data_IF_261952135030
#
_entry.id   IF_261952135030
#
_cell.length_a   1.000
_cell.length_b   1.000
_cell.length_c   1.000
_cell.angle_alpha   90.00
_cell.angle_beta   90.00
_cell.angle_gamma   90.00
#
_symmetry.space_group_name_H-M   'P 1'
#
loop_
_entity.id
_entity.type
_entity.pdbx_description
1 polymer ?
#
# COMPACT_ATOMS: atom_id res chain seq x y z
N UNK A 1 21.22 16.18 -12.28
CA UNK A 1 19.65 16.33 -12.59
C UNK A 1 19.43 17.60 -11.54
N UNK A 2 19.98 17.78 -10.30
CA UNK A 2 19.71 18.77 -9.44
C UNK A 2 20.15 20.13 -10.32
N UNK A 3 21.60 20.66 -10.92
CA UNK A 3 21.96 21.43 -11.78
C UNK A 3 21.16 21.78 -12.47
N UNK A 4 20.44 20.78 -13.78
CA UNK A 4 19.60 20.81 -14.85
C UNK A 4 18.31 21.68 -14.15
N UNK A 5 17.80 21.01 -13.13
CA UNK A 5 16.74 21.77 -12.64
C UNK A 5 16.57 23.29 -11.47
N UNK A 6 17.65 23.30 -10.99
CA UNK A 6 18.26 24.55 -9.94
C UNK A 6 17.72 26.14 -10.54
N UNK A 7 17.62 26.52 -12.01
CA UNK A 7 16.49 27.67 -12.38
C UNK A 7 15.42 27.61 -11.91
N UNK A 8 14.83 26.17 -11.89
CA UNK A 8 13.14 25.91 -11.30
C UNK A 8 12.96 25.11 -10.22
N UNK A 9 14.16 25.37 -9.23
CA UNK A 9 13.70 25.16 -7.48
C UNK A 9 12.28 25.76 -6.97
N UNK A 10 11.77 26.71 -7.64
CA UNK A 10 10.72 27.58 -7.11
C UNK A 10 9.61 26.50 -7.66
N UNK A 11 9.43 25.22 -8.35
CA UNK A 11 8.61 24.57 -9.06
C UNK A 11 8.63 23.37 -9.68
N UNK A 12 10.00 22.86 -9.39
CA UNK A 12 10.37 21.67 -9.55
C UNK A 12 11.46 21.01 -8.43
N UNK A 13 11.63 19.48 -8.55
CA UNK A 13 12.41 19.05 -7.17
C UNK A 13 12.70 17.79 -7.68
N UNK A 14 14.30 17.65 -7.89
CA UNK A 14 14.32 16.23 -8.64
C UNK A 14 14.38 15.52 -7.41
N UNK A 15 14.04 14.16 -7.53
CA UNK A 15 13.64 12.88 -6.94
C UNK A 15 15.13 12.19 -7.06
N UNK A 16 15.39 11.75 -5.85
CA UNK A 16 16.88 10.86 -5.57
C UNK A 16 16.04 9.37 -5.60
N UNK A 17 16.74 8.38 -6.75
CA UNK A 17 16.35 7.01 -6.50
C UNK A 17 17.62 6.01 -5.41
N UNK A 18 16.96 5.60 -4.60
CA UNK A 18 17.05 4.66 -3.38
C UNK A 18 17.42 3.29 -3.71
N UNK A 19 18.24 2.95 -3.68
CA UNK A 19 18.05 0.98 -3.86
C UNK A 19 17.76 0.17 -2.03
N UNK A 20 16.85 -0.59 -2.62
CA UNK A 20 16.45 -1.02 -1.03
C UNK A 20 17.06 -2.18 -0.89
N UNK A 21 18.09 -2.79 -1.24
CA UNK A 21 18.85 -4.46 -1.19
C UNK A 21 19.21 -4.96 0.52
N UNK A 22 20.01 -3.74 0.78
CA UNK A 22 19.98 -3.89 2.16
C UNK A 22 19.95 -2.38 3.16
N UNK A 23 19.37 -2.99 4.54
CA UNK A 23 19.13 -1.44 5.27
C UNK A 23 20.58 -0.52 4.91
N UNK A 24 21.72 -0.75 5.21
CA UNK A 24 22.93 -0.49 5.15
C UNK A 24 23.47 0.40 3.67
N UNK A 25 22.70 -0.16 2.48
CA UNK A 25 22.79 0.54 1.56
C UNK A 25 21.90 1.50 0.67
N UNK A 26 20.50 1.28 1.59
CA UNK A 26 19.47 2.51 1.68
C UNK A 26 20.10 3.96 2.12
N UNK A 27 20.30 2.95 3.60
CA UNK A 27 21.13 4.59 4.77
C UNK A 27 22.10 5.15 3.58
N UNK A 28 22.98 4.47 3.47
CA UNK A 28 24.08 5.41 2.76
C UNK A 28 23.48 6.48 1.75
N UNK A 29 22.68 5.43 0.48
CA UNK A 29 22.25 6.32 -0.03
C UNK A 29 21.11 7.77 0.34
N UNK A 30 20.58 7.36 1.20
CA UNK A 30 19.69 8.27 1.68
C UNK A 30 20.48 9.88 2.23
N UNK A 31 21.74 9.27 3.23
CA UNK A 31 22.74 10.37 4.04
C UNK A 31 22.94 11.39 2.30
N UNK A 32 23.94 10.30 1.88
CA UNK A 32 24.55 10.75 0.26
C UNK A 32 23.30 11.72 -0.69
N UNK A 33 22.29 11.32 -0.51
CA UNK A 33 21.16 12.10 -1.60
C UNK A 33 20.64 13.18 -1.04
N UNK A 34 20.19 13.12 0.34
CA UNK A 34 19.55 14.37 1.06
C UNK A 34 20.16 15.81 1.72
N UNK A 35 21.35 14.82 2.45
CA UNK A 35 22.43 15.32 3.25
C UNK A 35 23.84 15.78 2.35
N UNK A 36 24.21 15.57 1.48
CA UNK A 36 25.19 15.75 0.66
C UNK A 36 24.29 16.65 -1.08
N UNK A 37 24.00 16.15 -1.71
CA UNK A 37 23.47 16.52 -2.78
C UNK A 37 21.82 17.44 -2.30
N UNK A 38 20.79 17.41 -1.33
CA UNK A 38 20.39 18.65 -0.87
C UNK A 38 19.15 18.16 -1.75
N UNK A 39 19.01 16.79 -2.04
CA UNK A 39 17.56 16.04 -2.60
C UNK A 39 16.71 16.23 -1.36
N UNK A 40 15.37 16.72 -1.50
CA UNK A 40 14.09 16.92 -0.85
C UNK A 40 13.55 15.77 -0.89
N UNK A 41 13.19 14.92 -2.24
CA UNK A 41 12.06 13.68 -2.36
C UNK A 41 12.97 12.48 -3.00
N UNK A 42 12.74 11.23 -2.47
CA UNK A 42 13.12 10.16 -2.92
C UNK A 42 12.19 8.98 -3.44
N UNK A 43 12.45 8.37 -3.87
CA UNK A 43 11.83 7.11 -4.39
C UNK A 43 12.65 5.87 -4.40
N UNK A 44 11.87 5.03 -3.53
CA UNK A 44 12.61 3.92 -3.12
C UNK A 44 12.01 2.50 -3.80
N UNK A 45 12.79 1.37 -4.09
CA UNK A 45 11.82 0.46 -4.79
C UNK A 45 11.03 0.15 -4.04
N UNK A 46 10.33 -0.42 -4.44
CA UNK A 46 9.13 -1.03 -3.33
C UNK A 46 9.17 -2.72 -2.92
N UNK A 47 9.76 -3.63 -3.77
CA UNK A 47 9.90 -4.70 -3.40
C UNK A 47 11.64 -5.17 -3.91
N UNK A 48 12.24 -6.20 -3.80
CA UNK A 48 13.38 -7.18 -4.81
C UNK A 48 13.11 -8.68 -4.48
N UNK A 49 13.74 -9.27 -5.42
CA UNK A 49 13.48 -10.41 -5.24
C UNK A 49 14.60 -11.24 -4.21
N UNK A 50 14.35 -11.69 -3.54
CA UNK A 50 15.50 -12.90 -2.79
C UNK A 50 15.50 -14.32 -3.31
N UNK A 51 16.50 -15.05 -3.46
CA UNK A 51 16.42 -16.17 -3.51
C UNK A 51 16.12 -16.86 -2.51
N UNK A 52 15.27 -17.78 -2.74
CA UNK A 52 15.19 -19.23 -1.77
C UNK A 52 15.88 -20.15 -1.45
N UNK A 53 16.61 -19.66 0.04
CA UNK A 53 17.41 -20.48 0.11
C UNK A 53 18.00 -22.00 0.22
N UNK A 54 16.68 -23.16 -0.09
CA UNK A 54 16.27 -23.85 -1.15
C UNK A 54 17.42 -24.23 -2.16
N UNK A 55 16.91 -23.10 -2.87
CA UNK A 55 17.32 -22.92 -4.70
C UNK A 55 18.31 -22.89 -4.81
N UNK A 56 19.26 -22.12 -3.78
CA UNK A 56 20.76 -21.75 -3.78
C UNK A 56 21.35 -22.98 -3.18
N UNK A 57 20.57 -23.70 -2.63
CA UNK A 57 21.51 -25.14 -2.14
C UNK A 57 21.70 -26.02 -3.46
N UNK A 58 20.44 -26.00 -3.81
CA UNK A 58 20.56 -27.06 -5.10
C UNK A 58 21.24 -26.20 -5.82
N UNK A 59 21.39 -25.14 -6.43
CA UNK A 59 22.30 -24.90 -7.74
C UNK A 59 22.54 -23.21 -7.14
N UNK A 60 23.33 -23.05 -7.78
CA UNK A 60 23.73 -21.68 -8.46
C UNK A 60 22.71 -20.69 -8.89
N UNK A 61 22.46 -21.41 -10.18
CA UNK A 61 21.65 -21.07 -11.49
C UNK A 61 20.36 -21.14 -11.50
N UNK A 62 20.13 -21.92 -10.41
CA UNK A 62 18.61 -22.13 -9.72
C UNK A 62 17.92 -20.80 -9.13
N UNK A 63 18.93 -20.13 -8.37
CA UNK A 63 18.83 -19.24 -7.05
C UNK A 63 17.66 -17.95 -8.15
N UNK A 64 18.82 -17.69 -9.39
CA UNK A 64 17.44 -16.88 -10.16
C UNK A 64 16.35 -17.23 -10.63
N UNK A 65 15.99 -18.16 -10.38
CA UNK A 65 14.28 -18.57 -11.12
C UNK A 65 13.94 -18.75 -9.69
N UNK A 66 13.87 -19.29 -8.61
CA UNK A 66 13.51 -19.68 -7.47
C UNK A 66 13.85 -18.48 -6.19
N UNK A 67 12.76 -17.22 -6.66
CA UNK A 67 12.75 -16.51 -5.61
C UNK A 67 12.07 -15.97 -5.17
N UNK A 68 11.61 -15.09 -4.32
CA UNK A 68 10.89 -14.65 -3.14
C UNK A 68 10.21 -13.37 -3.63
N UNK A 69 9.56 -12.48 -3.76
CA UNK A 69 9.51 -11.08 -3.02
C UNK A 69 9.48 -10.73 -1.92
N UNK A 70 10.62 -9.96 -1.79
CA UNK A 70 10.54 -9.61 -0.42
C UNK A 70 10.03 -7.62 -0.02
N UNK A 71 9.46 -6.65 0.93
CA UNK A 71 8.33 -6.27 1.38
C UNK A 71 9.36 -5.80 2.34
N UNK A 72 9.43 -4.33 2.84
CA UNK A 72 10.23 -4.35 3.83
C UNK A 72 9.57 -4.11 4.87
N UNK A 73 8.79 -4.73 5.63
CA UNK A 73 7.67 -4.48 6.93
C UNK A 73 7.73 -6.23 7.48
N UNK A 74 6.70 -6.79 6.86
CA UNK A 74 6.69 -7.99 7.21
C UNK A 74 7.57 -9.12 6.79
N UNK A 75 8.01 -9.84 7.69
CA UNK A 75 9.14 -11.34 6.86
C UNK A 75 9.88 -10.87 6.19
N UNK A 76 10.95 -9.86 5.98
CA UNK A 76 11.84 -9.38 5.43
C UNK A 76 12.70 -10.23 5.27
N UNK A 77 13.89 -10.45 4.53
CA UNK A 77 15.32 -10.79 4.63
C UNK A 77 15.75 -10.24 5.94
N UNK A 78 16.14 -8.43 5.75
CA UNK A 78 16.77 -7.39 6.89
C UNK A 78 15.68 -6.50 7.58
N UNK A 79 16.12 -6.25 8.95
CA UNK A 79 14.87 -5.69 9.33
C UNK A 79 15.59 -3.67 8.96
N UNK A 80 14.05 -3.32 8.37
CA UNK A 80 14.09 -2.39 7.66
C UNK A 80 13.58 -0.95 8.42
N UNK A 81 13.23 -0.97 10.06
CA UNK A 81 13.12 -0.07 10.28
C UNK A 81 13.97 0.88 10.73
N UNK A 82 15.24 0.58 10.54
CA UNK A 82 16.34 1.49 10.45
C UNK A 82 16.00 2.39 9.55
N UNK A 83 15.92 1.95 7.76
CA UNK A 83 15.83 2.87 6.82
C UNK A 83 14.79 3.73 7.62
N UNK A 84 13.38 3.47 7.83
CA UNK A 84 12.29 4.16 8.52
C UNK A 84 12.76 5.02 9.49
N UNK A 85 13.72 4.88 10.64
CA UNK A 85 14.31 5.74 11.13
C UNK A 85 14.83 6.80 10.38
N UNK A 86 16.00 6.40 9.86
CA UNK A 86 16.95 7.61 8.50
C UNK A 86 15.55 8.15 7.51
N UNK A 87 14.60 7.92 7.77
CA UNK A 87 13.37 8.73 6.76
C UNK A 87 13.06 9.59 7.47
N UNK A 88 12.69 9.41 8.64
CA UNK A 88 12.49 10.18 9.86
C UNK A 88 13.47 11.38 10.11
N UNK A 89 14.35 10.75 10.64
CA UNK A 89 15.79 11.98 10.82
C UNK A 89 15.61 12.91 9.83
N UNK A 90 15.89 12.55 8.66
CA UNK A 90 16.18 13.13 7.23
C UNK A 90 14.70 14.32 6.89
N UNK A 91 14.16 13.95 7.22
CA UNK A 91 12.79 14.70 6.84
C UNK A 91 12.22 14.01 5.74
N UNK A 92 12.02 12.77 5.22
CA UNK A 92 11.84 12.95 4.10
C UNK A 92 10.53 11.91 3.82
N UNK A 93 9.68 11.97 3.50
CA UNK A 93 8.65 10.84 3.29
C UNK A 93 8.68 9.49 2.09
N UNK A 94 9.06 8.30 2.65
CA UNK A 94 9.62 7.45 1.99
C UNK A 94 8.46 7.81 0.57
N UNK A 95 8.78 7.50 -0.62
CA UNK A 95 7.94 7.41 -1.91
C UNK A 95 8.11 5.91 -2.87
N UNK A 96 7.57 5.29 -3.51
CA UNK A 96 7.85 3.77 -4.00
C UNK A 96 7.28 3.94 -5.31
N UNK A 97 8.17 3.44 -6.17
CA UNK A 97 7.90 2.99 -7.26
C UNK A 97 8.76 2.12 -7.98
N UNK A 98 7.54 0.82 -8.02
CA UNK A 98 8.58 -0.43 -9.44
C UNK A 98 7.46 -1.44 -9.96
N UNK A 99 8.04 -1.61 -11.13
CA UNK A 99 7.72 -2.39 -11.72
C UNK A 99 7.36 -3.94 -11.63
N UNK A 100 6.31 -4.08 -12.35
CA UNK A 100 5.94 -5.81 -12.08
C UNK A 100 6.55 -6.64 -11.40
N UNK A 101 6.23 -7.54 -10.40
CA UNK A 101 6.94 -8.43 -9.59
C UNK A 101 6.19 -9.47 -9.99
N UNK A 102 6.72 -11.01 -9.36
CA UNK A 102 6.65 -12.38 -9.75
C UNK A 102 4.62 -12.28 -9.70
N UNK A 103 4.27 -12.46 -10.70
CA UNK A 103 2.74 -12.73 -10.72
C UNK A 103 2.08 -13.87 -11.55
N UNK A 104 1.13 -14.11 -10.97
CA UNK A 104 0.27 -15.72 -12.10
C UNK A 104 -0.40 -15.20 -13.02
N UNK A 105 -0.79 -15.94 -14.02
CA UNK A 105 -1.36 -15.74 -15.17
C UNK A 105 -0.51 -14.61 -16.21
N UNK A 106 0.81 -14.12 -16.18
CA UNK A 106 1.74 -13.59 -16.81
C UNK A 106 1.36 -13.85 -18.01
N UNK A 107 1.19 -13.56 -19.55
CA UNK A 107 1.15 -13.66 -20.64
C UNK A 107 2.65 -13.60 -20.95
N UNK A 108 3.06 -14.76 -22.01
CA UNK A 108 4.50 -14.88 -22.92
C UNK A 108 4.09 -13.84 -23.98
N UNK A 109 3.45 -13.14 -24.57
CA UNK A 109 2.86 -12.38 -26.10
C UNK A 109 2.48 -11.40 -25.84
N UNK A 110 1.63 -10.87 -24.81
CA UNK A 110 1.07 -9.59 -24.42
C UNK A 110 1.42 -8.57 -23.90
N UNK A 111 1.91 -7.60 -23.70
CA UNK A 111 2.34 -6.77 -23.36
C UNK A 111 1.17 -5.93 -22.21
N UNK A 112 0.30 -5.79 -22.68
CA UNK A 112 -1.64 -5.15 -22.37
C UNK A 112 -1.80 -5.74 -20.92
N UNK A 113 -1.53 -6.88 -21.09
CA UNK A 113 -2.28 -8.21 -20.41
C UNK A 113 -0.67 -7.74 -18.94
N UNK A 114 0.44 -7.63 -19.35
CA UNK A 114 1.09 -7.60 -18.29
C UNK A 114 1.54 -6.35 -18.04
N UNK A 115 1.47 -5.54 -18.23
CA UNK A 115 1.50 -3.88 -17.48
C UNK A 115 0.41 -3.57 -16.65
N UNK A 116 -1.28 -3.60 -17.29
CA UNK A 116 -2.30 -3.22 -16.53
C UNK A 116 -2.16 -4.16 -15.17
N UNK A 117 -2.21 -3.53 -14.00
CA UNK A 117 -2.42 -4.30 -12.77
C UNK A 117 -0.82 -4.13 -12.18
N UNK A 118 -0.27 -4.19 -12.86
CA UNK A 118 1.22 -4.52 -12.76
C UNK A 118 1.83 -3.51 -11.20
N UNK A 119 1.56 -2.62 -11.36
CA UNK A 119 1.93 -0.89 -10.52
C UNK A 119 1.44 -1.64 -9.13
N UNK A 120 0.20 -1.53 -9.34
CA UNK A 120 -1.06 -1.65 -8.24
C UNK A 120 -0.61 -2.88 -7.81
N UNK A 121 0.01 -3.84 -8.16
CA UNK A 121 0.20 -5.20 -7.28
C UNK A 121 1.36 -5.14 -6.27
N UNK A 122 2.52 -4.38 -6.82
CA UNK A 122 3.88 -4.29 -6.12
C UNK A 122 3.25 -3.14 -5.09
N UNK A 123 2.62 -1.95 -5.31
CA UNK A 123 1.86 -1.25 -4.27
C UNK A 123 1.46 -1.92 -3.56
N UNK A 124 0.48 -2.91 -3.40
CA UNK A 124 -0.61 -3.64 -2.62
C UNK A 124 0.50 -4.80 -1.41
N UNK A 125 1.26 -5.10 -2.49
CA UNK A 125 2.16 -5.99 -1.37
C UNK A 125 2.79 -5.55 -0.70
N UNK A 126 3.63 -4.15 -0.91
CA UNK A 126 4.37 -3.36 0.13
C UNK A 126 3.63 -2.91 1.22
N UNK A 127 2.09 -2.26 0.93
CA UNK A 127 1.14 -1.46 1.70
C UNK A 127 0.91 -2.65 2.71
N UNK A 128 0.58 -3.74 2.49
CA UNK A 128 0.13 -4.94 3.24
C UNK A 128 1.68 -4.97 3.95
N UNK A 129 2.72 -5.49 3.63
CA UNK A 129 4.36 -5.53 4.41
C UNK A 129 4.29 -4.64 5.17
N UNK A 130 4.24 -3.23 5.37
CA UNK A 130 4.18 -2.07 5.76
C UNK A 130 3.31 -2.20 7.16
N UNK A 131 1.97 -2.43 6.48
CA UNK A 131 1.30 -2.01 7.46
C UNK A 131 0.86 -3.88 8.41
N UNK A 132 0.55 -4.89 8.03
CA UNK A 132 0.85 -6.18 8.84
C UNK A 132 1.91 -5.97 9.73
N UNK A 133 3.62 -5.89 8.68
CA UNK A 133 4.63 -5.46 9.60
C UNK A 133 4.29 -4.84 10.62
N UNK A 134 3.69 -3.63 10.90
CA UNK A 134 3.48 -2.55 12.02
C UNK A 134 4.36 -1.50 12.03
N UNK A 135 4.77 -1.24 10.57
CA UNK A 135 5.75 -0.11 9.96
C UNK A 135 4.82 0.94 10.46
N UNK A 136 3.89 1.63 10.12
CA UNK A 136 2.99 2.66 10.46
C UNK A 136 2.39 2.99 11.70
N UNK A 137 2.61 2.27 12.60
CA UNK A 137 2.39 1.84 14.12
C UNK A 137 3.44 2.55 14.77
N UNK A 138 4.75 2.15 14.35
CA UNK A 138 6.28 2.31 15.44
C UNK A 138 6.77 3.51 14.66
N UNK A 139 6.60 4.15 13.38
CA UNK A 139 6.58 5.17 12.87
C UNK A 139 6.31 6.24 12.40
N UNK A 140 4.58 7.10 12.92
CA UNK A 140 3.48 7.63 13.23
C UNK A 140 3.77 8.66 12.52
N UNK A 141 5.23 9.32 12.15
CA UNK A 141 5.41 10.78 12.05
C UNK A 141 6.15 10.31 10.51
N UNK A 142 5.60 9.47 9.73
CA UNK A 142 5.93 9.12 8.53
C UNK A 142 4.31 9.11 7.72
N UNK A 143 4.87 9.51 6.21
CA UNK A 143 3.71 9.38 5.45
C UNK A 143 5.10 8.32 4.48
N UNK A 144 3.79 7.23 3.51
CA UNK A 144 4.06 6.53 2.56
C UNK A 144 3.72 6.91 1.52
N UNK A 145 4.27 7.29 -0.16
CA UNK A 145 3.50 7.67 -1.19
C UNK A 145 3.96 6.31 -2.29
N UNK A 146 2.57 5.86 -2.31
CA UNK A 146 2.69 4.42 -3.94
C UNK A 146 2.57 5.07 -5.14
N UNK A 147 3.80 5.34 -5.93
CA UNK A 147 3.37 6.27 -7.23
C UNK A 147 2.65 4.95 -8.19
N UNK A 148 2.43 5.94 -9.25
CA UNK A 148 1.78 5.39 -10.25
C UNK A 148 0.79 3.97 -10.88
N UNK A 149 -0.08 4.07 -9.54
CA UNK A 149 -0.27 2.79 -9.49
C UNK A 149 -2.10 2.76 -8.98
N UNK A 150 -2.91 3.99 -9.49
CA UNK A 150 -4.31 4.67 -9.33
C UNK A 150 -4.71 3.98 -8.33
N UNK A 151 -5.87 4.14 -7.36
CA UNK A 151 -6.57 4.05 -6.51
C UNK A 151 -7.43 2.77 -6.00
N UNK A 152 -8.00 2.54 -7.03
CA UNK A 152 -8.77 1.29 -6.93
C UNK A 152 -7.99 -0.15 -5.82
N UNK A 153 -6.90 -0.02 -6.06
CA UNK A 153 -6.15 -1.27 -5.17
C UNK A 153 -6.41 -0.82 -3.88
N UNK A 154 -6.15 0.11 -3.55
CA UNK A 154 -6.06 0.88 -2.47
C UNK A 154 -7.18 0.92 -1.41
N UNK A 155 -8.61 0.94 -2.13
CA UNK A 155 -9.86 1.29 -1.78
C UNK A 155 -10.00 -0.16 -1.03
N UNK A 156 -9.60 -1.21 -2.05
CA UNK A 156 -10.31 -2.73 -1.69
C UNK A 156 -9.18 -2.99 -0.76
N UNK A 157 -8.05 -2.92 -0.56
CA UNK A 157 -7.36 -3.50 0.25
C UNK A 157 -7.80 -2.99 1.83
N UNK A 158 -8.20 -1.68 1.95
CA UNK A 158 -8.46 -1.07 3.01
C UNK A 158 -9.75 -1.63 3.79
N UNK A 159 -11.13 -1.93 2.95
CA UNK A 159 -12.15 -3.10 2.93
C UNK A 159 -12.33 -4.26 3.60
N UNK A 160 -10.84 -4.65 2.64
CA UNK A 160 -10.35 -5.68 2.99
C UNK A 160 -9.52 -6.16 4.62
N UNK A 161 -8.90 -5.22 4.63
CA UNK A 161 -8.47 -4.87 5.92
C UNK A 161 -9.40 -5.03 6.86
N UNK A 162 -10.79 -4.01 6.66
CA UNK A 162 -10.97 -3.79 7.75
C UNK A 162 -12.36 -5.20 8.31
N UNK A 163 -12.69 -5.56 7.17
CA UNK A 163 -13.48 -7.40 7.44
C UNK A 163 -12.61 -8.25 7.56
N UNK A 164 -11.22 -8.27 7.27
CA UNK A 164 -10.54 -9.34 8.02
C UNK A 164 -9.80 -9.06 9.11
N UNK A 165 -9.99 -8.08 9.83
CA UNK A 165 -10.12 -7.79 11.58
C UNK A 165 -10.69 -8.09 12.53
N UNK A 166 -12.39 -8.22 11.85
CA UNK A 166 -13.45 -8.77 12.18
C UNK A 166 -13.63 -10.28 12.45
N UNK A 167 -12.58 -10.81 11.47
CA UNK A 167 -13.13 -12.69 11.24
C UNK A 167 -11.57 -13.14 11.63
N UNK A 168 -10.35 -12.24 11.98
CA UNK A 168 -9.03 -12.66 12.05
C UNK A 168 -8.44 -12.33 13.39
N UNK A 169 -9.19 -11.57 14.02
CA UNK A 169 -8.24 -11.50 16.10
C UNK A 169 -8.57 -12.77 16.27
N UNK A 170 -7.65 -12.64 17.31
CA UNK A 170 -8.01 -13.64 18.62
C UNK A 170 -9.23 -14.07 18.69
N UNK A 171 -10.18 -13.22 19.61
CA UNK A 171 -11.30 -13.32 19.78
C UNK A 171 -12.53 -14.05 18.74
N UNK A 172 -12.17 -13.26 17.54
CA UNK A 172 -13.40 -13.94 16.22
C UNK A 172 -12.90 -15.35 15.78
N UNK A 173 -11.68 -15.34 15.97
CA UNK A 173 -11.08 -16.82 15.52
C UNK A 173 -11.61 -18.18 16.69
N UNK A 174 -12.30 -17.73 18.00
CA UNK A 174 -12.11 -18.25 18.92
C UNK A 174 -14.16 -18.96 18.71
N UNK A 175 -14.74 -17.77 18.42
CA UNK A 175 -16.11 -17.95 17.66
C UNK A 175 -16.48 -18.85 16.66
N UNK A 176 -15.54 -19.35 15.82
CA UNK A 176 -15.32 -20.03 14.47
C UNK A 176 -14.65 -21.58 15.06
N UNK A 177 -13.58 -21.73 16.32
CA UNK A 177 -12.70 -22.40 16.24
C UNK A 177 -13.47 -24.19 16.03
N UNK A 178 -13.36 -24.85 15.63
CA UNK A 178 -13.57 -25.64 14.99
C UNK A 178 -13.69 -27.11 16.37
N UNK A 179 -13.00 -26.65 17.26
CA UNK A 179 -13.48 -27.51 19.16
C UNK A 179 -14.77 -27.42 19.34
N UNK A 180 -14.98 -26.07 19.35
CA UNK A 180 -16.53 -25.40 19.65
C UNK A 180 -17.99 -26.12 19.12
N UNK A 181 -17.08 -27.02 17.76
CA UNK A 181 -18.43 -27.34 17.04
C UNK A 181 -18.91 -28.62 17.62
N UNK A 182 -20.36 -29.04 18.15
CA UNK A 182 -20.92 -29.91 18.12
C UNK A 182 -21.16 -30.58 16.97
N UNK A 183 -20.56 -31.35 16.52
CA UNK A 183 -20.43 -32.65 15.25
C UNK A 183 -21.78 -33.53 15.50
N UNK A 184 -22.31 -34.05 16.59
CA UNK A 184 -23.00 -35.00 16.69
C UNK A 184 -24.16 -34.41 16.68
N UNK A 185 -24.34 -33.33 17.30
CA UNK A 185 -25.59 -32.40 16.57
C UNK A 185 -25.73 -31.97 15.20
N UNK A 186 -24.70 -31.15 14.77
CA UNK A 186 -24.67 -31.22 13.26
C UNK A 186 -24.92 -32.33 12.56
N UNK A 187 -24.44 -33.64 12.89
CA UNK A 187 -24.98 -34.66 12.21
C UNK A 187 -26.45 -35.53 12.17
N UNK A 188 -26.98 -34.73 13.49
CA UNK A 188 -28.46 -35.34 13.67
C UNK A 188 -29.48 -34.02 12.18
N UNK A 189 -28.65 -32.80 12.60
CA UNK A 189 -29.25 -32.01 11.65
C UNK A 189 -29.01 -32.57 9.71
N UNK A 190 -28.14 -32.93 9.55
CA UNK A 190 -27.65 -33.76 8.18
C UNK A 190 -28.92 -34.70 8.00
N UNK A 191 -28.82 -35.89 9.32
CA UNK A 191 -29.84 -36.82 9.08
C UNK A 191 -30.98 -36.56 8.79
N UNK A 192 -31.73 -35.27 9.79
CA UNK A 192 -32.97 -35.17 9.59
C UNK A 192 -33.50 -33.95 7.95
N UNK A 193 -32.40 -33.42 8.05
CA UNK A 193 -32.83 -31.97 7.05
C UNK A 193 -32.30 -31.77 5.39
N UNK A 194 -31.04 -32.91 5.57
CA UNK A 194 -30.32 -32.93 3.94
C UNK A 194 -30.76 -33.25 2.73
N UNK A 195 -30.26 -33.17 1.78
CA UNK A 195 -30.66 -33.59 0.62
C UNK A 195 -30.29 -35.11 0.82
N UNK A 196 -30.92 -36.29 -0.57
CA UNK A 196 -30.28 -37.19 -0.55
C UNK A 196 -29.17 -37.77 -0.93
N UNK A 197 -28.25 -36.95 -1.52
CA UNK A 197 -26.98 -36.69 -1.54
C UNK A 197 -26.41 -36.66 -0.30
N UNK A 198 -26.49 -35.81 0.04
CA UNK A 198 -25.48 -35.47 1.33
C UNK A 198 -26.34 -36.63 2.74
N UNK A 199 -27.33 -37.29 2.69
CA UNK A 199 -27.49 -38.20 3.22
C UNK A 199 -26.75 -39.38 3.51
N UNK A 200 -26.83 -39.53 1.67
CA UNK A 200 -25.41 -41.04 1.33
C UNK A 200 -24.16 -40.67 2.11
N UNK A 201 -23.98 -39.36 2.11
CA UNK A 201 -22.26 -39.65 2.76
C UNK A 201 -22.33 -39.07 4.05
N UNK A 202 -23.24 -38.97 4.84
CA UNK A 202 -22.69 -39.12 6.42
C UNK A 202 -21.13 -38.96 6.86
N UNK A 203 -20.89 -40.03 6.45
CA UNK A 203 -19.65 -40.69 7.21
C UNK A 203 -18.33 -39.76 6.73
N UNK A 204 -18.59 -39.08 5.56
CA UNK A 204 -17.43 -38.39 4.65
C UNK A 204 -17.46 -36.91 5.08
N UNK A 205 -18.79 -36.47 5.59
CA UNK A 205 -19.03 -35.56 6.17
C UNK A 205 -18.60 -35.57 7.93
N UNK A 206 -18.88 -36.29 8.40
CA UNK A 206 -18.66 -36.68 9.83
C UNK A 206 -16.99 -36.34 9.75
N UNK A 207 -15.82 -37.08 9.12
CA UNK A 207 -14.76 -37.52 8.56
C UNK A 207 -14.08 -35.90 8.61
N UNK A 208 -14.84 -35.16 7.76
CA UNK A 208 -14.57 -33.54 7.77
C UNK A 208 -14.51 -32.56 8.54
N UNK A 209 -15.74 -32.85 9.90
CA UNK A 209 -15.68 -32.12 10.65
C UNK A 209 -15.41 -32.52 11.93
N UNK A 210 -14.80 -34.00 11.97
CA UNK A 210 -13.59 -34.36 12.86
C UNK A 210 -12.12 -34.20 12.58
N UNK A 211 -11.73 -34.38 11.59
CA UNK A 211 -10.60 -33.79 11.08
C UNK A 211 -9.57 -33.29 12.30
N UNK A 212 -8.27 -32.92 12.27
CA UNK A 212 -7.48 -32.54 13.36
C UNK A 212 -7.51 -31.27 12.57
N UNK A 213 -8.04 -30.03 13.28
CA UNK A 213 -8.09 -28.90 12.88
C UNK A 213 -6.73 -28.14 13.81
N UNK A 214 -5.67 -27.24 12.83
CA UNK A 214 -5.19 -26.42 13.79
C UNK A 214 -5.49 -25.66 14.61
N UNK A 215 -4.97 -25.81 15.90
CA UNK A 215 -5.37 -24.81 17.43
C UNK A 215 -5.43 -23.44 17.01
N UNK A 216 -6.00 -22.87 17.93
CA UNK A 216 -6.23 -21.24 17.80
C UNK A 216 -4.88 -20.85 17.87
N UNK A 217 -4.39 -20.06 17.05
CA UNK A 217 -2.43 -19.41 17.17
C UNK A 217 -2.27 -18.52 18.75
N UNK A 218 -1.50 -18.43 18.90
CA UNK A 218 -0.89 -17.70 20.22
C UNK A 218 -1.27 -16.50 19.78
N UNK A 219 -1.15 -15.70 18.64
CA UNK A 219 -0.64 -14.76 18.09
C UNK A 219 -2.19 -14.38 16.84
N UNK A 220 -2.81 -13.37 16.46
CA UNK A 220 -3.26 -13.08 15.60
C UNK A 220 -3.00 -12.36 14.13
N UNK A 221 -3.28 -12.55 12.92
CA UNK A 221 -2.44 -11.79 12.18
C UNK A 221 -2.36 -10.57 11.78
N UNK A 222 -3.01 -9.41 13.13
CA UNK A 222 -2.89 -8.56 13.11
C UNK A 222 -1.80 -8.03 14.51
N UNK A 223 -1.23 -8.61 15.10
CA UNK A 223 -0.56 -8.87 16.01
C UNK A 223 0.65 -7.76 15.84
N UNK A 224 1.24 -7.35 15.56
CA UNK A 224 2.47 -6.69 15.17
C UNK A 224 1.92 -5.24 14.82
N UNK A 225 0.72 -4.81 14.42
CA UNK A 225 -0.29 -3.92 14.47
C UNK A 225 -0.69 -3.27 15.70
N UNK A 226 -0.80 -4.30 16.50
CA UNK A 226 -0.78 -3.80 18.12
C UNK A 226 -2.76 -3.00 18.08
N UNK A 227 -3.08 -2.89 16.82
CA UNK A 227 -4.67 -2.56 17.04
C UNK A 227 -5.49 -2.89 18.30
N UNK A 228 -6.15 -2.24 18.68
CA UNK A 228 -7.39 -2.51 19.86
C UNK A 228 -8.64 -2.17 19.69
N UNK A 229 -8.73 -1.39 18.77
CA UNK A 229 -10.20 -0.65 18.43
C UNK A 229 -10.10 -0.91 16.88
N UNK A 230 -10.34 -1.13 16.17
CA UNK A 230 -10.75 -1.36 14.58
C UNK A 230 -11.35 0.05 14.12
N UNK A 231 -11.16 0.93 14.74
CA UNK A 231 -11.29 2.53 13.83
C UNK A 231 -9.73 2.89 13.76
N UNK A 232 -8.88 2.55 14.32
CA UNK A 232 -7.33 2.41 14.26
C UNK A 232 -6.92 2.27 12.93
N UNK A 233 -7.60 1.38 12.24
CA UNK A 233 -7.13 1.21 11.28
C UNK A 233 -7.31 2.42 10.07
N UNK A 234 -7.83 3.28 10.41
CA UNK A 234 -8.12 4.49 9.15
C UNK A 234 -6.73 5.29 9.75
N UNK A 235 -6.25 5.46 11.00
CA UNK A 235 -5.31 5.68 11.03
C UNK A 235 -3.80 5.42 11.03
N UNK A 236 -3.83 4.13 10.32
CA UNK A 236 -2.12 3.42 10.51
C UNK A 236 -2.50 3.11 9.03
N UNK A 237 -3.46 3.18 8.33
CA UNK A 237 -3.60 2.86 6.53
C UNK A 237 -4.07 4.45 6.01
N UNK A 238 -5.27 4.57 6.24
CA UNK A 238 -5.90 5.79 5.45
C UNK A 238 -5.17 7.26 5.51
N UNK A 239 -4.57 7.52 7.02
CA UNK A 239 -3.98 8.56 7.23
C UNK A 239 -2.53 8.42 6.91
N UNK A 240 -1.79 7.24 6.76
CA UNK A 240 -0.46 7.12 6.44
C UNK A 240 -0.09 6.91 4.82
N UNK A 241 -0.99 6.28 4.23
CA UNK A 241 -0.80 5.52 2.95
C UNK A 241 -1.49 6.45 1.91
N UNK A 242 -0.34 7.36 0.93
CA UNK A 242 -1.19 8.29 -0.19
C UNK A 242 -0.83 7.55 -1.52
N UNK A 243 -1.40 7.88 -1.99
CA UNK A 243 -1.99 7.15 -3.37
C UNK A 243 -1.88 7.87 -5.13
N UNK A 244 -0.56 7.53 -5.65
CA UNK A 244 -0.62 8.45 -6.89
C UNK A 244 -1.34 7.73 -8.10
N UNK A 245 -2.38 8.70 -8.56
CA UNK A 245 -2.80 8.74 -9.57
C UNK A 245 -2.52 9.08 -11.00
N UNK A 246 -2.64 9.05 -11.85
CA UNK A 246 -2.66 9.73 -13.26
C UNK A 246 -3.94 10.48 -13.56
N UNK A 247 -3.67 11.22 -14.49
CA UNK A 247 -5.04 12.31 -14.93
C UNK A 247 -6.28 11.80 -14.91
N UNK A 248 -5.92 10.45 -16.11
CA UNK A 248 -7.16 9.93 -16.65
C UNK A 248 -7.79 9.05 -15.08
N UNK A 249 -7.10 8.25 -14.30
CA UNK A 249 -7.42 7.59 -13.29
C UNK A 249 -9.17 7.57 -12.90
N UNK A 250 -9.77 7.22 -12.97
CA UNK A 250 -11.34 7.15 -12.58
C UNK A 250 -11.77 6.74 -11.30
N UNK A 251 -10.62 5.82 -11.26
CA UNK A 251 -10.30 5.10 -9.63
C UNK A 251 -10.18 6.12 -8.64
N UNK A 252 -10.09 7.05 -8.69
CA UNK A 252 -9.84 8.30 -7.76
C UNK A 252 -11.62 8.67 -7.18
N UNK A 253 -12.54 8.21 -7.97
CA UNK A 253 -13.88 8.29 -7.98
C UNK A 253 -14.38 7.64 -6.51
N UNK A 254 -13.72 6.42 -6.43
CA UNK A 254 -13.73 5.32 -4.99
C UNK A 254 -12.97 5.67 -4.24
N UNK A 255 -11.79 6.34 -4.14
CA UNK A 255 -10.82 7.29 -3.18
C UNK A 255 -11.76 8.16 -2.55
N UNK A 256 -12.57 8.44 -3.29
CA UNK A 256 -13.23 10.18 -2.43
C UNK A 256 -14.95 9.24 -2.07
N UNK A 257 -15.32 8.05 -1.96
CA UNK A 257 -16.51 7.47 -2.25
C UNK A 257 -16.96 6.92 -0.37
N UNK A 258 -16.69 7.85 0.02
CA UNK A 258 -17.51 8.34 1.78
C UNK A 258 -18.64 6.95 1.83
N UNK A 259 -19.28 6.62 1.17
CA UNK A 259 -20.62 6.05 1.21
C UNK A 259 -20.31 4.45 0.99
N UNK A 260 -19.15 3.95 0.59
CA UNK A 260 -18.62 2.36 0.06
C UNK A 260 -17.69 2.56 1.00
N UNK A 261 -16.89 3.39 0.99
CA UNK A 261 -15.21 3.01 2.28
C UNK A 261 -15.69 2.75 3.71
N UNK A 262 -15.34 1.52 4.14
CA UNK A 262 -15.46 1.80 5.80
C UNK A 262 -15.22 2.80 6.59
N UNK A 263 -15.71 2.96 7.45
CA UNK A 263 -16.22 4.24 8.68
C UNK A 263 -15.94 5.96 7.70
N UNK A 264 -16.63 5.55 6.54
CA UNK A 264 -16.84 6.85 5.73
C UNK A 264 -15.50 7.41 5.51
N UNK A 265 -14.44 7.12 5.51
CA UNK A 265 -13.59 7.41 5.02
C UNK A 265 -12.72 7.39 3.71
N UNK A 266 -12.48 8.74 3.32
CA UNK A 266 -11.86 8.72 1.97
C UNK A 266 -9.82 8.62 2.00
N UNK A 267 -9.82 7.66 0.59
CA UNK A 267 -8.32 6.95 0.85
C UNK A 267 -7.35 8.42 0.04
N UNK A 268 -6.32 8.58 0.44
CA UNK A 268 -5.42 9.29 0.18
C UNK A 268 -4.89 9.71 -1.41
N UNK A 269 -5.68 9.62 -2.18
CA UNK A 269 -5.62 9.25 -3.81
C UNK A 269 -4.57 10.77 -4.08
N UNK A 270 -3.92 11.10 -4.44
CA UNK A 270 -3.16 11.88 -4.89
C UNK A 270 -2.60 12.01 -6.60
N UNK A 271 -2.96 13.40 -7.02
CA UNK A 271 -2.43 13.62 -8.48
C UNK A 271 -1.05 13.45 -8.71
N UNK A 272 -0.50 12.52 -9.69
CA UNK A 272 1.10 12.42 -10.42
C UNK A 272 0.62 12.19 -11.80
N UNK A 273 1.55 12.95 -12.95
CA UNK A 273 1.47 13.31 -14.19
C UNK A 273 1.89 12.29 -14.98
N UNK A 274 3.10 11.61 -14.53
CA UNK A 274 3.88 10.53 -15.58
C UNK A 274 4.05 11.03 -16.96
N UNK A 275 4.76 12.59 -16.81
CA UNK A 275 5.16 13.10 -17.89
C UNK A 275 5.70 12.31 -18.31
N UNK A 276 6.08 11.81 -19.88
CA UNK A 276 7.32 11.49 -20.81
C UNK A 276 6.53 9.83 -20.69
N UNK A 277 5.46 9.20 -20.46
CA UNK A 277 4.97 8.17 -20.57
C UNK A 277 4.23 7.95 -22.10
N UNK A 278 3.75 7.32 -22.60
CA UNK A 278 3.03 6.68 -23.74
C UNK A 278 1.43 7.14 -23.59
N UNK A 279 0.96 7.63 -22.35
CA UNK A 279 -0.82 8.18 -22.09
C UNK A 279 -0.18 9.48 -21.91
N UNK A 280 0.45 10.34 -21.62
CA UNK A 280 0.90 12.02 -21.90
C UNK A 280 1.21 12.28 -22.80
N UNK A 281 0.43 12.69 -24.24
CA UNK A 281 0.85 12.91 -25.41
C UNK A 281 1.13 14.67 -25.31
N UNK A 282 0.45 15.26 -24.45
CA UNK A 282 0.41 16.70 -24.13
C UNK A 282 0.66 17.00 -22.53
N UNK A 283 1.81 17.85 -22.33
CA UNK A 283 1.85 18.03 -20.79
C UNK A 283 0.54 19.23 -20.37
N UNK A 284 0.00 19.75 -21.34
CA UNK A 284 -0.38 20.93 -21.10
C UNK A 284 -2.05 20.51 -21.02
N UNK A 285 -2.55 19.21 -21.50
CA UNK A 285 -3.65 18.13 -21.00
C UNK A 285 -3.77 18.04 -19.53
N UNK A 286 -2.88 17.86 -19.35
CA UNK A 286 -2.70 16.75 -18.03
C UNK A 286 -3.73 17.22 -16.88
N UNK A 287 -3.62 18.59 -16.57
CA UNK A 287 -4.39 19.51 -15.28
C UNK A 287 -5.63 19.11 -15.72
N UNK A 288 -6.19 19.26 -17.17
CA UNK A 288 -7.60 19.26 -17.73
C UNK A 288 -7.83 18.20 -17.50
N UNK A 289 -7.31 16.73 -18.07
CA UNK A 289 -7.75 15.37 -17.96
C UNK A 289 -8.00 15.31 -16.52
N UNK A 290 -7.07 16.06 -15.44
CA UNK A 290 -7.68 15.27 -14.26
C UNK A 290 -9.04 16.41 -13.79
N UNK A 291 -9.40 17.55 -14.12
CA UNK A 291 -10.46 18.34 -14.32
C UNK A 291 -11.61 17.38 -14.79
N UNK A 292 -11.87 16.32 -15.71
CA UNK A 292 -13.07 15.95 -15.98
C UNK A 292 -13.57 15.15 -15.05
N UNK A 293 -12.47 14.42 -13.77
CA UNK A 293 -13.22 13.83 -12.63
C UNK A 293 -14.43 14.51 -12.09
N UNK A 294 -14.43 16.08 -12.19
CA UNK A 294 -15.23 17.06 -11.54
C UNK A 294 -16.18 17.38 -12.38
N UNK A 295 -15.86 17.80 -14.12
CA UNK A 295 -16.99 17.80 -15.14
C UNK A 295 -18.13 16.93 -15.01
N UNK A 296 -17.70 15.45 -14.93
CA UNK A 296 -18.16 14.03 -15.00
C UNK A 296 -19.30 14.32 -13.84
N UNK A 297 -19.21 14.68 -13.27
CA UNK A 297 -19.78 14.43 -11.59
C UNK A 297 -19.21 13.18 -10.83
N UNK A 298 -18.05 12.42 -10.75
CA UNK A 298 -17.37 12.20 -10.69
C UNK A 298 -17.38 11.83 -8.75
N UNK A 299 -16.48 12.86 -8.67
CA UNK A 299 -15.76 13.65 -7.47
C UNK A 299 -16.26 15.08 -7.04
N UNK A 300 -16.89 15.66 -6.46
CA UNK A 300 -17.09 17.19 -5.55
C UNK A 300 -15.94 17.89 -5.85
N UNK A 301 -16.29 19.48 -6.23
CA UNK A 301 -14.65 20.16 -6.25
C UNK A 301 -13.93 20.42 -4.66
N UNK A 302 -14.33 19.14 -3.61
CA UNK A 302 -13.61 19.84 -2.76
C UNK A 302 -12.89 18.41 -2.46
N UNK A 303 -13.37 17.46 -2.64
CA UNK A 303 -12.28 16.28 -3.18
C UNK A 303 -11.66 16.17 -3.96
N UNK A 304 -11.64 17.29 -5.61
CA UNK A 304 -10.83 17.51 -5.98
C UNK A 304 -9.53 18.57 -5.68
N UNK A 305 -9.60 19.25 -4.28
CA UNK A 305 -8.67 20.29 -3.95
C UNK A 305 -7.56 18.94 -2.89
N UNK A 306 -8.39 18.37 -2.40
CA UNK A 306 -7.57 17.29 -1.54
C UNK A 306 -6.70 16.38 -2.77
N UNK A 307 -7.50 16.16 -3.87
CA UNK A 307 -6.41 15.13 -4.43
C UNK A 307 -5.02 15.64 -5.27
N UNK A 308 -5.59 17.24 -5.76
CA UNK A 308 -5.05 17.81 -6.41
C UNK A 308 -3.81 18.85 -5.41
N UNK A 309 -3.89 19.12 -4.75
CA UNK A 309 -3.33 20.13 -3.37
C UNK A 309 -2.88 19.43 -2.17
N UNK A 310 -4.15 18.89 -1.71
CA UNK A 310 -3.90 18.79 -0.15
C UNK A 310 -3.26 17.06 0.18
N UNK A 311 -3.66 16.64 -1.05
CA UNK A 311 -2.79 15.17 -0.07
C UNK A 311 -1.30 14.95 -0.71
N UNK A 312 -1.43 15.69 -1.68
CA UNK A 312 0.40 15.76 -2.26
C UNK A 312 1.22 16.85 -0.99
N UNK A 313 0.51 17.68 -0.23
CA UNK A 313 1.40 18.29 0.56
C UNK A 313 1.26 17.94 1.72
N UNK A 314 0.26 16.75 2.06
CA UNK A 314 -0.06 16.37 3.51
C UNK A 314 1.64 15.40 3.15
N UNK A 315 1.31 14.54 2.39
CA UNK A 315 2.56 13.66 2.15
C UNK A 315 3.86 13.96 2.63
N UNK A 316 4.33 15.72 2.30
CA UNK A 316 5.90 15.63 2.63
C UNK A 316 5.98 16.64 3.83
N UNK A 317 4.91 17.37 3.78
CA UNK A 317 4.82 18.57 4.62
C UNK A 317 4.73 18.55 6.07
N UNK A 318 4.04 17.25 6.66
CA UNK A 318 3.70 16.65 7.62
C UNK A 318 5.12 15.92 8.15
N UNK A 319 6.08 15.57 7.16
CA UNK A 319 6.88 14.67 7.68
C UNK A 319 8.23 15.81 8.02
N UNK A 320 8.08 17.14 6.77
CA UNK A 320 8.87 18.13 7.36
C UNK A 320 8.14 19.27 6.72
N UNK A 321 7.94 20.12 7.97
CA UNK A 321 7.23 21.74 7.65
C UNK A 321 7.79 22.69 6.78
N UNK A 322 9.45 22.23 6.36
CA UNK A 322 9.93 23.47 5.47
C UNK A 322 9.70 22.81 3.85
N UNK A 323 9.30 21.57 3.56
CA UNK A 323 9.31 20.91 2.44
C UNK A 323 9.16 22.27 1.53
N UNK A 324 8.13 22.84 1.16
CA UNK A 324 7.73 23.93 0.36
C UNK A 324 8.14 24.68 0.48
N UNK A 325 9.02 25.70 1.33
CA UNK A 325 9.79 26.44 1.67
C UNK A 325 10.52 27.28 0.43
N UNK A 326 10.25 28.39 0.13
CA UNK A 326 11.03 28.73 -1.08
C UNK A 326 10.31 28.55 -2.76
N UNK A 327 9.32 27.84 -2.37
CA UNK A 327 8.27 27.57 -3.45
C UNK A 327 7.61 28.84 -3.53
N UNK A 328 6.98 28.10 -5.30
CA UNK A 328 5.76 29.33 -5.55
C UNK A 328 4.23 28.76 -4.77
N UNK A 329 4.13 27.51 -4.04
CA UNK A 329 2.78 27.68 -3.65
C UNK A 329 2.68 27.73 -1.96
N UNK A 330 4.29 28.18 -1.55
CA UNK A 330 4.58 27.93 0.32
C UNK A 330 3.13 29.14 0.65
N UNK A 331 3.27 29.90 0.46
CA UNK A 331 2.15 31.03 1.42
C UNK A 331 0.37 29.90 1.39
N UNK A 332 0.72 29.44 0.28
CA UNK A 332 -1.07 28.35 0.11
C UNK A 332 -0.87 27.27 1.08
N UNK A 333 0.41 26.39 0.95
CA UNK A 333 1.21 25.85 1.81
C UNK A 333 1.07 25.59 3.35
N UNK A 334 1.41 26.91 3.78
CA UNK A 334 1.67 27.71 5.29
C UNK A 334 0.03 27.84 6.02
N UNK A 335 -1.01 28.29 4.83
CA UNK A 335 -2.17 28.62 5.26
C UNK A 335 -3.20 27.00 5.71
N UNK A 336 -2.47 26.10 4.09
CA UNK A 336 -3.94 24.50 4.69
C UNK A 336 -2.57 24.23 5.85
N UNK A 337 -1.82 24.22 6.28
CA UNK A 337 -0.82 23.12 7.58
C UNK A 337 -1.75 24.33 8.71
N UNK A 338 -1.68 25.71 8.59
CA UNK A 338 -2.79 26.15 10.24
C UNK A 338 -4.13 26.00 9.94
N UNK A 339 -4.66 25.84 8.74
CA UNK A 339 -6.37 25.23 8.76
C UNK A 339 -6.66 24.42 9.01
N UNK A 340 -5.22 23.16 8.47
CA UNK A 340 -6.16 21.90 8.54
C UNK A 340 -6.94 21.94 7.09
N UNK A 341 -7.30 19.90 7.26
CA UNK A 341 -8.58 20.08 6.57
C UNK A 341 -9.82 20.58 6.90
N UNK A 342 -9.94 21.71 6.43
CA UNK A 342 -11.67 22.58 6.71
C UNK A 342 -12.60 22.17 5.63
#
# INVERSE_FOLDING_TARGET
>A
VIDLMSPHADRMSPVAAIPMHTPEEAIRHLEYAVGELGHKVVCMQGWIDRPIPAALEQSPGLAEYGTRLDYFGLDSEYDYDQVWAKCAELKVAPTFHSSSGLRAGRSVSNYTQNHIGSIAQAQEGLAKSLFFGGVTRRFPSLNFGFLECGAAWACSLFADIVGHYEKRTLAAMEYVDPANLDVDKLMQYFDDYADPFTKKHLDAARGYYTRDFYPLPEKDDFWKTGITDIHEIVDLFANRFYIGCEADDRSVAWAFNRKINPFGTAIRAMFGSDVGHWDVIDVGDVVVEARELVDDDLINTQDFKEFMFWNPVELHARVNPDFFKGTRVEAAVDDFLRSGRG
#
